data_IF_857970412998
#
_entry.id   IF_857970412998
#
_cell.length_a   1.000
_cell.length_b   1.000
_cell.length_c   1.000
_cell.angle_alpha   90.00
_cell.angle_beta   90.00
_cell.angle_gamma   90.00
#
_symmetry.space_group_name_H-M   'P 1'
#
loop_
_entity.id
_entity.type
_entity.pdbx_description
1 polymer ?
#
# COMPACT_ATOMS: atom_id res chain seq x y z
N UNK A 1 -17.70 44.78 -61.89
CA UNK A 1 -18.12 43.74 -62.23
C UNK A 1 -17.43 42.91 -60.87
N UNK A 2 -19.16 42.28 -60.16
CA UNK A 2 -18.64 41.38 -58.90
C UNK A 2 -18.77 39.96 -59.60
N UNK A 3 -17.45 39.72 -59.60
CA UNK A 3 -17.88 38.21 -59.52
C UNK A 3 -18.17 37.07 -58.13
N UNK A 4 -19.46 36.56 -58.49
CA UNK A 4 -19.95 35.96 -57.50
C UNK A 4 -19.17 34.68 -57.46
N UNK A 5 -18.02 34.42 -56.50
CA UNK A 5 -17.97 32.58 -56.60
C UNK A 5 -18.88 32.18 -55.88
N UNK A 6 -19.42 30.96 -56.52
CA UNK A 6 -20.45 30.29 -56.10
C UNK A 6 -19.91 29.54 -54.84
N UNK A 7 -20.86 29.69 -53.67
CA UNK A 7 -20.41 28.94 -52.75
C UNK A 7 -19.78 27.36 -52.85
N UNK A 8 -20.78 27.06 -53.90
CA UNK A 8 -20.59 25.29 -54.42
C UNK A 8 -18.82 25.19 -54.58
N UNK A 9 -17.98 26.08 -55.59
CA UNK A 9 -17.08 25.83 -55.63
C UNK A 9 -15.83 26.02 -54.31
N UNK A 10 -16.43 26.48 -53.28
CA UNK A 10 -15.82 26.61 -51.70
C UNK A 10 -15.75 25.86 -51.16
N UNK A 11 -16.55 24.92 -50.82
CA UNK A 11 -17.41 23.99 -50.31
C UNK A 11 -16.47 22.30 -51.63
N UNK A 12 -16.08 22.53 -52.47
CA UNK A 12 -15.32 21.95 -53.17
C UNK A 12 -14.25 21.72 -52.99
N UNK A 13 -13.71 23.20 -53.22
CA UNK A 13 -12.09 23.28 -52.89
C UNK A 13 -11.95 22.59 -50.82
N UNK A 14 -13.17 22.72 -50.24
CA UNK A 14 -12.69 21.82 -49.02
C UNK A 14 -13.16 20.96 -48.60
N UNK A 15 -13.52 20.30 -49.42
CA UNK A 15 -14.40 18.72 -48.99
C UNK A 15 -12.54 17.63 -48.82
N UNK A 16 -11.50 18.05 -49.66
CA UNK A 16 -10.00 17.20 -49.76
C UNK A 16 -9.75 16.94 -48.57
N UNK A 17 -9.93 18.37 -47.28
CA UNK A 17 -9.30 18.28 -46.27
C UNK A 17 -9.90 17.81 -44.89
N UNK A 18 -10.91 16.75 -45.24
CA UNK A 18 -11.40 16.38 -44.20
C UNK A 18 -11.05 14.36 -44.14
N UNK A 19 -10.66 14.30 -45.49
CA UNK A 19 -10.07 12.85 -46.01
C UNK A 19 -8.56 12.23 -45.58
N UNK A 20 -8.03 13.33 -44.55
CA UNK A 20 -6.90 13.29 -43.57
C UNK A 20 -6.84 12.79 -42.13
N UNK A 21 -8.53 12.77 -41.99
CA UNK A 21 -8.05 12.61 -40.27
C UNK A 21 -8.28 10.94 -39.98
N UNK A 22 -8.54 9.61 -41.40
CA UNK A 22 -7.86 8.35 -41.06
C UNK A 22 -6.69 8.33 -40.29
N UNK A 23 -6.71 8.12 -38.99
CA UNK A 23 -5.66 7.42 -38.48
C UNK A 23 -5.93 6.10 -37.82
N UNK A 24 -5.28 4.86 -38.29
CA UNK A 24 -5.35 3.76 -38.14
C UNK A 24 -4.59 3.64 -36.54
N UNK A 25 -5.17 2.15 -36.02
CA UNK A 25 -5.41 2.05 -34.43
C UNK A 25 -3.59 2.05 -34.48
N UNK A 26 -2.92 2.82 -33.77
CA UNK A 26 -1.92 2.98 -33.63
C UNK A 26 -1.30 2.19 -31.85
N UNK A 27 -1.02 0.95 -31.85
CA UNK A 27 -0.74 0.58 -30.62
C UNK A 27 0.76 1.15 -29.71
N UNK A 28 0.74 2.44 -29.10
CA UNK A 28 1.77 2.65 -28.58
C UNK A 28 2.39 1.70 -27.14
N UNK A 29 3.63 1.22 -27.04
CA UNK A 29 4.18 0.86 -25.85
C UNK A 29 4.68 2.19 -25.41
N UNK A 30 4.38 2.41 -24.09
CA UNK A 30 4.89 3.19 -23.25
C UNK A 30 5.41 2.30 -21.98
N UNK A 31 7.19 2.73 -21.91
CA UNK A 31 7.10 2.68 -20.49
C UNK A 31 6.94 2.95 -19.46
N UNK A 32 6.35 2.37 -17.83
CA UNK A 32 6.38 2.93 -17.14
C UNK A 32 7.33 2.53 -15.36
N UNK A 33 6.65 3.30 -14.83
CA UNK A 33 7.34 2.80 -13.56
C UNK A 33 6.09 2.56 -12.76
N UNK A 34 6.00 1.21 -12.05
CA UNK A 34 5.01 0.33 -11.03
C UNK A 34 5.36 -0.11 -9.76
N UNK A 35 4.66 -0.29 -9.06
CA UNK A 35 5.11 -0.49 -7.91
C UNK A 35 4.95 -2.63 -8.16
N UNK A 36 6.04 -3.51 -8.21
CA UNK A 36 5.36 -4.75 -8.43
C UNK A 36 5.26 -5.47 -7.03
N UNK A 37 3.98 -5.89 -6.43
CA UNK A 37 4.43 -6.83 -5.15
C UNK A 37 4.89 -8.23 -5.09
N UNK A 38 5.62 -8.46 -4.42
CA UNK A 38 6.99 -9.36 -3.30
C UNK A 38 5.47 -10.24 -2.94
N UNK A 39 6.21 -11.42 -3.49
CA UNK A 39 5.08 -12.68 -2.54
C UNK A 39 6.10 -13.72 -1.49
N UNK A 40 5.61 -14.25 -0.94
CA UNK A 40 6.28 -15.24 -0.23
C UNK A 40 5.54 -16.44 -0.09
N UNK A 41 5.78 -17.71 0.47
CA UNK A 41 4.86 -19.04 0.30
C UNK A 41 4.48 -18.66 2.12
N UNK A 42 3.39 -19.07 2.06
CA UNK A 42 2.64 -19.27 3.50
C UNK A 42 3.13 -19.98 4.87
N UNK A 43 4.59 -20.82 3.98
CA UNK A 43 5.95 -21.84 4.96
C UNK A 43 6.59 -20.60 5.73
N UNK A 44 7.03 -19.75 3.92
CA UNK A 44 8.33 -18.54 4.80
C UNK A 44 7.45 -17.46 5.79
N UNK A 45 6.35 -17.21 5.54
CA UNK A 45 5.71 -16.39 6.05
C UNK A 45 5.64 -16.64 7.84
N UNK A 46 5.22 -18.27 7.79
CA UNK A 46 5.24 -18.93 9.22
C UNK A 46 6.61 -18.80 9.87
N UNK A 47 7.78 -19.48 8.92
CA UNK A 47 8.78 -19.42 9.76
C UNK A 47 9.47 -18.27 9.82
N UNK A 48 8.99 -17.00 9.38
CA UNK A 48 9.78 -15.97 9.26
C UNK A 48 9.11 -15.08 10.70
N UNK A 49 8.35 -15.69 11.26
CA UNK A 49 7.24 -15.31 12.39
C UNK A 49 8.06 -15.94 13.89
N UNK A 50 8.99 -15.18 14.67
CA UNK A 50 9.71 -15.32 16.03
C UNK A 50 9.35 -14.81 16.95
N UNK A 51 9.50 -15.35 17.97
CA UNK A 51 9.14 -15.11 19.98
C UNK A 51 10.49 -14.58 19.97
N UNK A 52 10.97 -13.66 20.27
CA UNK A 52 12.27 -13.34 20.62
C UNK A 52 12.04 -12.44 22.31
N UNK A 53 13.36 -12.74 23.05
CA UNK A 53 12.81 -11.57 24.54
C UNK A 53 13.13 -10.00 23.79
N UNK A 54 12.16 -9.58 24.37
CA UNK A 54 12.10 -7.93 24.39
C UNK A 54 13.52 -7.15 24.57
N UNK A 55 14.32 -7.50 25.28
CA UNK A 55 15.39 -7.29 25.38
C UNK A 55 16.18 -6.53 24.18
N UNK A 56 15.91 -7.43 22.74
CA UNK A 56 16.51 -6.96 22.14
C UNK A 56 15.78 -6.05 21.10
N UNK A 57 14.58 -5.36 21.69
CA UNK A 57 13.81 -4.66 20.58
C UNK A 57 13.33 -3.40 21.32
N UNK A 58 13.56 -1.82 21.14
CA UNK A 58 13.24 -0.77 21.64
C UNK A 58 12.24 -0.55 21.27
N UNK A 59 11.14 0.24 21.63
CA UNK A 59 9.84 0.80 20.63
C UNK A 59 10.48 1.60 19.85
N UNK A 60 10.05 2.09 18.38
CA UNK A 60 10.85 3.08 17.35
C UNK A 60 9.88 3.63 16.94
N UNK A 61 8.88 2.87 16.16
CA UNK A 61 7.97 3.44 15.69
C UNK A 61 6.36 2.69 15.97
N UNK A 62 5.87 2.70 17.35
CA UNK A 62 4.34 2.26 17.95
C UNK A 62 3.54 2.39 16.71
N UNK A 63 2.58 1.67 16.50
CA UNK A 63 0.99 1.74 15.82
C UNK A 63 0.19 1.90 17.21
N UNK A 64 -0.77 0.99 16.60
CA UNK A 64 -1.97 0.42 18.18
C UNK A 64 -1.48 -0.06 19.01
N UNK A 65 -1.84 0.34 20.04
CA UNK A 65 -1.93 -0.38 21.42
C UNK A 65 -3.34 -1.37 22.09
N UNK A 66 -2.84 -2.19 22.44
CA UNK A 66 -4.44 -2.81 23.44
C UNK A 66 -3.99 -3.32 24.89
N UNK A 67 -5.13 -3.15 25.63
CA UNK A 67 -4.83 -3.96 27.15
C UNK A 67 -5.59 -5.42 26.95
N UNK A 68 -5.09 -6.51 27.33
CA UNK A 68 -5.98 -7.52 27.83
C UNK A 68 -5.65 -7.98 28.81
N UNK A 69 -6.33 -8.42 29.89
CA UNK A 69 -5.98 -8.59 31.02
C UNK A 69 -5.34 -7.53 31.41
N UNK A 70 -4.31 -8.29 32.05
CA UNK A 70 -2.60 -6.69 32.78
C UNK A 70 -1.95 -6.90 31.40
N UNK A 71 -1.83 -7.62 30.20
CA UNK A 71 -1.14 -7.74 29.43
C UNK A 71 -1.13 -6.26 28.01
N UNK A 72 -0.25 -5.82 28.27
CA UNK A 72 0.07 -4.93 26.95
C UNK A 72 0.39 -5.04 25.84
N UNK A 73 0.04 -5.21 24.82
CA UNK A 73 0.02 -5.11 23.60
C UNK A 73 0.44 -4.29 22.76
N UNK A 74 1.61 -3.90 22.07
CA UNK A 74 1.90 -2.65 21.35
C UNK A 74 2.11 -3.10 20.05
N UNK A 75 1.59 -2.60 18.98
CA UNK A 75 2.57 -2.46 17.40
C UNK A 75 3.39 -1.80 17.36
N UNK A 76 4.55 -2.14 16.88
CA UNK A 76 6.03 -1.52 15.77
C UNK A 76 5.79 -1.86 14.56
N UNK A 77 5.22 -1.14 13.63
CA UNK A 77 4.93 -0.73 12.65
C UNK A 77 6.29 -1.35 11.67
N UNK A 78 5.79 -2.59 10.91
CA UNK A 78 6.31 -3.24 10.28
C UNK A 78 7.48 -4.53 10.37
N UNK A 79 7.38 -4.41 11.59
CA UNK A 79 8.66 -5.02 12.62
C UNK A 79 7.74 -6.26 13.36
N UNK A 80 6.58 -6.34 14.07
CA UNK A 80 5.69 -7.02 14.60
C UNK A 80 5.00 -6.43 16.45
N UNK A 81 5.02 -7.10 17.18
CA UNK A 81 4.29 -7.03 18.15
C UNK A 81 5.53 -6.66 19.84
N UNK A 82 4.84 -5.57 20.45
CA UNK A 82 5.98 -6.41 21.87
C UNK A 82 4.79 -6.96 22.70
N UNK A 83 4.85 -7.79 23.50
CA UNK A 83 4.33 -8.00 24.87
C UNK A 83 4.77 -7.82 26.43
N UNK A 84 3.75 -6.89 26.81
CA UNK A 84 4.22 -6.09 27.97
C UNK A 84 3.49 -7.01 28.95
N UNK A 85 4.12 -7.21 30.56
CA UNK A 85 3.32 -7.47 31.40
C UNK A 85 2.81 -6.29 32.22
N UNK A 86 1.79 -5.44 32.51
CA UNK A 86 1.42 -4.25 33.21
C UNK A 86 0.88 -4.56 34.43
N UNK A 87 0.64 -5.71 35.12
CA UNK A 87 0.37 -6.10 36.25
C UNK A 87 0.43 -4.74 37.77
N UNK A 88 1.64 -4.45 37.15
CA UNK A 88 1.80 -3.13 38.09
C UNK A 88 1.98 -2.10 36.92
N UNK A 89 0.98 -1.40 36.96
CA UNK A 89 1.37 0.14 36.06
C UNK A 89 2.76 0.73 36.10
N UNK A 90 2.81 1.31 37.27
CA UNK A 90 3.83 2.12 37.93
C UNK A 90 5.46 0.95 37.10
N UNK A 91 5.52 -0.27 37.04
CA UNK A 91 6.84 -1.07 37.01
C UNK A 91 6.26 -1.88 35.56
N UNK A 92 5.91 -1.70 34.51
CA UNK A 92 5.85 -2.14 33.22
C UNK A 92 6.98 -3.60 32.85
N UNK A 93 6.68 -4.59 33.09
CA UNK A 93 7.47 -5.73 32.75
C UNK A 93 7.43 -6.34 31.28
N UNK A 94 8.70 -5.73 30.22
CA UNK A 94 8.39 -6.19 28.83
C UNK A 94 9.09 -7.54 28.74
N UNK A 95 7.83 -8.62 27.89
CA UNK A 95 8.06 -9.99 28.39
C UNK A 95 8.68 -10.81 27.28
N UNK A 96 7.96 -10.36 25.83
CA UNK A 96 8.45 -10.88 24.80
C UNK A 96 8.41 -9.73 23.94
N UNK A 97 8.85 -9.80 22.09
CA UNK A 97 9.12 -9.73 20.96
C UNK A 97 8.29 -10.43 20.19
N UNK A 98 7.01 -10.32 19.52
CA UNK A 98 6.58 -11.20 18.26
C UNK A 98 6.89 -10.81 17.19
N UNK A 99 7.93 -10.99 16.57
CA UNK A 99 8.44 -10.43 15.18
C UNK A 99 7.78 -10.86 14.02
N UNK A 100 6.73 -10.10 13.59
CA UNK A 100 6.07 -9.70 12.39
C UNK A 100 6.23 -9.18 11.25
N UNK A 101 6.60 -9.66 10.09
CA UNK A 101 7.74 -9.17 9.27
C UNK A 101 6.39 -8.00 8.58
N UNK A 102 6.51 -6.82 7.92
CA UNK A 102 5.42 -5.77 7.48
C UNK A 102 4.01 -5.92 8.32
N UNK A 103 3.97 -6.20 9.42
CA UNK A 103 3.09 -6.03 10.55
C UNK A 103 2.50 -4.55 10.41
N UNK A 104 1.19 -4.43 9.81
CA UNK A 104 0.72 -2.59 10.16
C UNK A 104 -0.27 -2.48 11.42
N UNK A 105 -0.75 -3.35 12.32
CA UNK A 105 -2.13 -3.56 12.94
C UNK A 105 -2.06 -4.88 13.75
N UNK A 106 -2.84 -4.61 15.09
CA UNK A 106 -3.08 -5.46 15.81
C UNK A 106 -4.40 -5.39 16.21
N UNK A 107 -5.23 -6.12 16.19
CA UNK A 107 -6.76 -6.41 17.17
C UNK A 107 -6.66 -7.88 17.87
N UNK A 108 -7.71 -7.49 19.45
CA UNK A 108 -7.65 -8.26 20.50
C UNK A 108 -8.94 -8.50 20.69
N UNK A 109 -9.28 -9.91 20.59
CA UNK A 109 -10.24 -9.89 20.53
C UNK A 109 -10.91 -10.84 21.99
N UNK A 110 -11.83 -10.41 22.55
CA UNK A 110 -12.33 -10.82 24.12
C UNK A 110 -12.34 -10.23 25.26
N UNK A 111 -12.78 -10.21 26.00
CA UNK A 111 -12.49 -8.94 27.29
C UNK A 111 -13.19 -9.92 28.56
N UNK A 112 -11.24 -10.30 29.19
CA UNK A 112 -10.97 -10.85 30.18
C UNK A 112 -10.26 -9.25 30.74
#
# INVERSE_FOLDING_TARGET
MKKIVDIRYFVLLLMPLFALSCEDSVIRTEKFTANVPVYITKEELKAAVKVKLTADTPLQNPGKMYIYGTTLFINELYKGVHVIDNSDPKNPVKKAFIEIPANVDIAVRGTT
#
